data_IF_435961122092
#
_entry.id   IF_435961122092
#
_cell.length_a   1.000
_cell.length_b   1.000
_cell.length_c   1.000
_cell.angle_alpha   90.00
_cell.angle_beta   90.00
_cell.angle_gamma   90.00
#
_symmetry.space_group_name_H-M   'P 1'
#
loop_
_entity.id
_entity.type
_entity.pdbx_description
1 polymer ?
#
# COMPACT_ATOMS: atom_id res chain seq x y z
N UNK A 1 -16.69 11.29 2.40
CA UNK A 1 -14.89 10.60 2.21
C UNK A 1 -15.60 9.63 1.68
N UNK A 2 -15.34 9.25 0.09
CA UNK A 2 -15.84 8.12 -1.11
C UNK A 2 -15.72 6.77 0.29
N UNK A 3 -16.75 6.17 0.85
CA UNK A 3 -16.08 4.86 1.37
C UNK A 3 -15.92 4.25 -0.08
N UNK A 4 -14.58 3.37 0.36
CA UNK A 4 -14.47 2.50 -0.62
C UNK A 4 -15.32 1.38 -1.00
N UNK A 5 -16.16 1.24 -2.05
CA UNK A 5 -17.34 0.57 -2.25
C UNK A 5 -16.89 -0.94 -2.65
N UNK A 6 -15.39 -1.61 -2.23
CA UNK A 6 -14.52 -2.66 -2.55
C UNK A 6 -14.50 -3.43 -1.69
N UNK A 7 -15.61 -4.58 -1.57
CA UNK A 7 -14.76 -5.78 -1.16
C UNK A 7 -13.75 -6.53 -0.94
N UNK A 8 -12.39 -6.35 0.39
CA UNK A 8 -10.81 -6.64 -0.09
C UNK A 8 -10.97 -8.32 -0.07
N UNK A 9 -10.64 -9.21 -0.90
CA UNK A 9 -10.33 -10.70 -1.15
C UNK A 9 -9.19 -10.97 0.11
N UNK A 10 -9.10 -12.10 0.94
CA UNK A 10 -8.11 -12.28 1.19
C UNK A 10 -6.52 -11.90 1.01
N UNK A 11 -6.18 -12.59 -0.51
CA UNK A 11 -5.32 -11.91 -1.28
C UNK A 11 -5.31 -10.49 -1.39
N UNK A 12 -6.19 -9.86 -1.67
CA UNK A 12 -6.03 -8.29 -1.99
C UNK A 12 -5.06 -8.05 -0.27
N UNK A 13 -5.97 -8.02 1.09
CA UNK A 13 -5.26 -7.65 2.16
C UNK A 13 -3.81 -8.28 2.33
N UNK A 14 -3.49 -9.56 2.05
CA UNK A 14 -2.26 -9.67 1.90
C UNK A 14 -1.37 -9.17 1.41
N UNK A 15 -1.59 -8.80 0.18
CA UNK A 15 -0.84 -7.59 -0.92
C UNK A 15 -0.97 -6.25 -0.15
N UNK A 16 -2.11 -5.78 0.22
CA UNK A 16 -2.16 -4.43 0.90
C UNK A 16 -0.81 -4.54 1.98
N UNK A 17 -0.85 -5.48 3.34
CA UNK A 17 -0.38 -5.69 4.37
C UNK A 17 0.96 -6.08 3.65
N UNK A 18 1.48 -6.75 2.58
CA UNK A 18 3.25 -6.60 2.41
C UNK A 18 3.39 -5.10 1.96
N UNK A 19 2.96 -4.56 1.00
CA UNK A 19 2.98 -3.78 0.48
C UNK A 19 3.57 -2.36 1.47
N UNK A 20 2.52 -2.47 2.84
CA UNK A 20 2.24 -1.34 3.83
C UNK A 20 3.52 -1.77 4.80
N UNK A 21 4.37 -3.02 4.72
CA UNK A 21 5.73 -3.03 5.06
C UNK A 21 7.14 -2.86 4.54
N UNK A 22 6.92 -2.78 3.41
CA UNK A 22 7.64 -2.18 2.51
C UNK A 22 7.89 -1.04 2.16
N UNK A 23 6.64 0.27 2.20
CA UNK A 23 6.72 1.25 1.80
C UNK A 23 7.80 2.43 3.13
N UNK A 24 7.45 1.97 4.19
CA UNK A 24 8.29 2.93 5.42
C UNK A 24 10.15 2.53 4.76
N UNK A 25 10.61 1.32 4.18
CA UNK A 25 11.68 1.01 4.26
C UNK A 25 12.27 1.59 2.68
N UNK A 26 11.27 2.12 1.87
CA UNK A 26 11.81 2.95 0.79
C UNK A 26 12.35 4.54 1.33
N UNK A 27 12.34 4.88 2.56
CA UNK A 27 12.60 6.17 2.57
C UNK A 27 12.43 7.42 1.67
N UNK A 28 11.17 7.27 1.29
CA UNK A 28 10.68 8.42 0.49
C UNK A 28 10.03 9.69 0.49
N UNK A 29 9.97 9.94 1.91
CA UNK A 29 9.67 10.93 2.71
C UNK A 29 10.79 12.42 2.91
N UNK A 30 10.64 13.60 2.53
CA UNK A 30 11.70 14.33 2.80
C UNK A 30 11.72 14.51 4.38
N UNK A 31 11.25 14.37 5.18
CA UNK A 31 11.29 14.17 6.91
C UNK A 31 11.40 13.78 7.92
N UNK A 32 12.07 13.35 8.25
CA UNK A 32 11.61 12.32 9.68
C UNK A 32 10.18 12.14 10.35
N UNK A 33 9.47 13.34 10.39
CA UNK A 33 8.38 14.08 11.18
C UNK A 33 7.37 13.23 10.15
N UNK A 34 7.28 13.21 8.92
CA UNK A 34 6.33 12.84 7.99
C UNK A 34 6.35 11.20 7.61
N UNK A 35 7.92 10.78 7.43
CA UNK A 35 8.24 9.04 7.58
C UNK A 35 7.50 8.65 8.94
N UNK A 36 7.55 9.09 10.58
CA UNK A 36 6.81 8.43 11.59
C UNK A 36 5.64 8.86 11.20
N UNK A 37 5.22 9.74 10.47
CA UNK A 37 3.43 10.14 10.31
C UNK A 37 2.83 8.70 9.55
N UNK A 38 3.80 8.74 8.26
CA UNK A 38 3.20 7.54 7.56
C UNK A 38 3.51 6.15 8.14
N UNK A 39 4.15 5.86 8.83
CA UNK A 39 4.60 4.89 9.12
C UNK A 39 3.41 4.17 10.11
N UNK A 40 3.45 5.26 10.73
CA UNK A 40 1.94 4.72 12.01
C UNK A 40 0.72 4.25 11.30
N UNK A 41 0.39 5.39 9.94
CA UNK A 41 -0.76 5.16 9.11
C UNK A 41 -0.56 4.18 8.99
N UNK A 42 0.65 3.14 8.27
CA UNK A 42 0.49 1.99 7.85
C UNK A 42 0.37 0.87 8.51
N UNK A 43 1.04 1.21 10.03
CA UNK A 43 0.45 0.25 11.19
C UNK A 43 -0.90 0.12 11.40
N UNK A 44 -1.78 1.49 11.68
CA UNK A 44 -3.24 1.33 11.77
C UNK A 44 -3.99 1.19 10.58
N UNK A 45 -3.73 1.75 9.31
CA UNK A 45 -4.22 0.33 7.70
C UNK A 45 -4.14 -0.85 8.20
N UNK A 46 -2.55 -1.44 8.16
CA UNK A 46 -2.87 -2.83 8.48
C UNK A 46 -3.65 -3.58 9.83
N UNK A 47 -3.48 -2.83 10.83
CA UNK A 47 -4.40 -3.38 12.00
C UNK A 47 -5.96 -3.60 11.51
N UNK A 48 -6.33 -2.45 10.56
CA UNK A 48 -8.23 -2.69 10.67
C UNK A 48 -8.40 -3.44 9.57
N UNK A 49 -7.10 -3.16 8.26
CA UNK A 49 -7.34 -4.73 7.55
C UNK A 49 -7.63 -6.15 7.77
N UNK A 50 -6.85 -6.28 8.76
CA UNK A 50 -6.45 -8.01 9.63
C UNK A 50 -7.65 -8.19 10.34
N UNK A 51 -8.27 -6.82 10.86
CA UNK A 51 -9.52 -7.22 11.63
C UNK A 51 -10.75 -6.73 10.83
N UNK A 52 -10.73 -6.82 9.33
CA UNK A 52 -11.69 -6.55 8.04
C UNK A 52 -12.60 -5.06 8.95
N UNK A 53 -12.04 -4.18 9.74
CA UNK A 53 -12.65 -2.68 9.96
C UNK A 53 -12.75 -1.78 8.37
N UNK A 54 -13.95 -1.86 8.03
CA UNK A 54 -14.32 -0.49 6.86
C UNK A 54 -13.97 0.64 7.13
N UNK A 55 -13.58 1.32 8.38
CA UNK A 55 -13.51 2.60 8.97
C UNK A 55 -12.04 3.03 8.61
N UNK A 56 -11.42 2.98 7.37
CA UNK A 56 -10.15 3.67 6.89
C UNK A 56 -10.24 5.03 6.79
N UNK A 57 -9.31 5.64 7.72
CA UNK A 57 -9.36 7.24 7.86
C UNK A 57 -8.63 7.76 6.65
N UNK A 58 -8.61 8.95 6.01
CA UNK A 58 -7.90 9.39 5.35
C UNK A 58 -6.16 9.76 5.09
N UNK A 59 -5.98 9.55 5.73
CA UNK A 59 -4.38 9.43 5.92
C UNK A 59 -3.84 7.56 5.81
N UNK A 60 -4.66 6.98 6.20
CA UNK A 60 -4.61 5.34 5.57
C UNK A 60 -5.12 4.67 4.32
N UNK A 61 -5.77 5.94 4.11
CA UNK A 61 -6.55 5.36 2.78
C UNK A 61 -4.89 6.05 1.76
N UNK A 62 -4.64 7.01 2.42
CA UNK A 62 -3.18 7.75 1.25
C UNK A 62 -1.93 6.75 1.56
N UNK A 63 -1.56 6.17 2.37
CA UNK A 63 -0.63 5.55 2.91
C UNK A 63 -0.89 3.86 1.91
N UNK A 64 -1.96 3.27 2.05
CA UNK A 64 -2.44 1.97 1.13
C UNK A 64 -1.99 2.32 -0.08
N UNK A 65 -2.08 3.50 -0.52
CA UNK A 65 -2.31 3.82 -2.11
C UNK A 65 -0.72 4.25 -2.80
N UNK A 66 -0.15 5.24 -1.65
CA UNK A 66 1.09 5.31 -2.28
C UNK A 66 1.70 3.83 -1.77
N UNK A 67 1.63 2.74 -1.55
CA UNK A 67 2.53 1.73 -0.91
C UNK A 67 1.87 0.70 -2.16
N UNK A 68 1.13 0.86 -2.88
CA UNK A 68 0.50 0.11 -3.98
C UNK A 68 1.02 0.85 -4.83
N UNK A 69 1.26 1.78 -5.46
CA UNK A 69 2.22 2.54 -6.29
C UNK A 69 3.53 2.21 -6.24
N UNK A 70 4.13 2.42 -5.14
CA UNK A 70 5.52 2.30 -4.88
C UNK A 70 6.19 0.52 -5.23
N UNK A 71 5.10 0.00 -5.26
CA UNK A 71 5.59 -1.33 -5.20
C UNK A 71 4.98 -2.02 -7.05
N UNK A 72 4.28 -1.23 -7.73
CA UNK A 72 4.31 -0.92 -9.22
C UNK A 72 5.45 -0.76 -9.86
N UNK A 73 6.01 0.43 -9.20
CA UNK A 73 7.22 1.25 -9.71
C UNK A 73 8.26 0.30 -9.29
N UNK A 74 8.37 -0.58 -8.38
CA UNK A 74 9.38 -1.44 -8.48
C UNK A 74 9.17 -2.67 -9.28
N UNK A 75 8.00 -2.98 -9.74
CA UNK A 75 7.56 -4.02 -10.94
C UNK A 75 8.03 -3.32 -12.06
N UNK A 76 7.90 -2.15 -12.19
CA UNK A 76 8.47 -1.42 -13.19
C UNK A 76 10.24 -1.27 -13.62
N UNK A 77 10.38 -1.26 -12.30
CA UNK A 77 11.78 -0.82 -12.23
C UNK A 77 12.55 0.96 -12.15
N UNK A 78 11.09 1.54 -11.96
CA UNK A 78 10.95 2.67 -11.67
C UNK A 78 12.03 2.97 -10.02
N UNK A 79 11.80 2.18 -9.45
CA UNK A 79 11.93 2.31 -7.53
C UNK A 79 12.63 1.21 -7.23
N UNK A 80 14.51 1.14 -6.64
CA UNK A 80 15.20 0.35 -7.04
C UNK A 80 14.85 -0.15 -4.80
N UNK A 81 15.23 -1.36 -4.66
CA UNK A 81 14.88 -2.34 -3.38
C UNK A 81 15.78 -3.51 -3.71
N UNK A 82 15.46 -4.31 -2.46
CA UNK A 82 16.64 -5.20 -2.52
C UNK A 82 16.01 -6.61 -2.79
N UNK A 83 16.69 -7.54 -3.57
CA UNK A 83 16.10 -8.85 -4.30
C UNK A 83 15.29 -9.37 -3.92
N UNK A 84 14.98 -9.59 -2.71
CA UNK A 84 14.01 -10.41 -1.97
C UNK A 84 12.57 -9.20 -2.05
N UNK A 85 12.57 -8.37 -1.56
CA UNK A 85 11.14 -7.40 -1.76
C UNK A 85 11.00 -7.29 -3.71
N UNK A 86 11.73 -6.86 -4.47
CA UNK A 86 11.48 -7.28 -5.60
C UNK A 86 10.89 -8.43 -6.02
N UNK A 87 11.55 -9.37 -5.64
CA UNK A 87 10.85 -11.02 -6.04
C UNK A 87 9.54 -11.13 -5.27
N UNK A 88 8.88 -10.65 -4.41
CA UNK A 88 7.71 -10.19 -3.93
C UNK A 88 6.55 -9.28 -4.62
N UNK A 89 7.34 -8.53 -4.79
CA UNK A 89 6.54 -7.51 -5.72
C UNK A 89 6.04 -8.18 -7.04
N UNK A 90 7.19 -9.08 -7.83
CA UNK A 90 7.25 -9.55 -9.41
C UNK A 90 6.04 -10.54 -9.18
N UNK A 91 6.10 -11.50 -7.98
CA UNK A 91 5.14 -12.13 -7.37
C UNK A 91 3.62 -11.88 -7.43
N UNK A 92 3.19 -10.47 -6.52
CA UNK A 92 1.91 -10.45 -6.69
C UNK A 92 1.73 -9.13 -7.74
N UNK A 93 2.83 -8.97 -8.90
CA UNK A 93 2.56 -8.18 -10.02
C UNK A 93 0.86 -7.90 -10.27
N UNK A 94 0.09 -9.13 -10.76
CA UNK A 94 -1.39 -8.38 -11.14
C UNK A 94 -2.31 -8.27 -10.03
N UNK A 95 -1.86 -8.98 -8.38
CA UNK A 95 -2.70 -7.89 -7.30
C UNK A 95 -2.27 -6.66 -7.64
N UNK A 96 -1.17 -6.50 -7.72
CA UNK A 96 -0.63 -4.77 -7.25
C UNK A 96 -1.59 -3.94 -8.32
N UNK A 97 -1.29 -4.41 -9.86
CA UNK A 97 -2.03 -3.72 -11.09
C UNK A 97 -3.44 -3.92 -10.73
N UNK A 98 -4.14 -4.86 -10.40
CA UNK A 98 -5.51 -4.63 -10.31
C UNK A 98 -6.17 -4.36 -8.98
N UNK A 99 -5.18 -3.67 -8.00
CA UNK A 99 -5.47 -2.79 -6.54
C UNK A 99 -5.15 -1.76 -6.75
N UNK A 100 -4.27 -0.83 -7.50
CA UNK A 100 -3.83 0.47 -8.35
C UNK A 100 -5.04 0.80 -8.99
N UNK A 101 -5.66 0.06 -9.76
CA UNK A 101 -6.04 0.65 -10.51
C UNK A 101 -7.78 1.29 -9.97
N UNK A 102 -7.84 -0.17 -9.23
CA UNK A 102 -9.11 -0.03 -7.96
C UNK A 102 -9.36 1.21 -7.06
N UNK A 103 -8.07 1.91 -6.96
CA UNK A 103 -7.46 3.15 -6.05
C UNK A 103 -7.45 4.12 -6.51
N UNK A 104 -7.30 4.23 -8.01
CA UNK A 104 -6.97 5.28 -8.95
C UNK A 104 -8.18 5.74 -8.97
N UNK A 105 -9.12 4.77 -9.80
CA UNK A 105 -11.12 4.64 -9.70
C UNK A 105 -11.62 5.82 -8.17
N UNK A 106 -10.95 5.70 -7.43
CA UNK A 106 -11.81 5.94 -6.23
C UNK A 106 -10.83 7.31 -5.94
N UNK A 107 -9.72 8.25 -6.28
CA UNK A 107 -9.29 9.35 -6.34
C UNK A 107 -9.62 10.30 -7.24
N UNK A 108 -9.87 9.91 -8.22
CA UNK A 108 -10.83 10.03 -9.77
C UNK A 108 -12.35 10.66 -9.43
#
# INVERSE_FOLDING_TARGET
MKHISYSFSDSDIEVILFTLTVFPSLELEETEAQAAINLQCCRSAGEKLIKRRTDIAPNEFRVIYASLHAAQLINQGELETDTETKKKCTGYLFTINKLVSIFDKQMS
#
